data_IF_158333568340
#
_entry.id   IF_158333568340
#
_cell.length_a   1.000
_cell.length_b   1.000
_cell.length_c   1.000
_cell.angle_alpha   90.00
_cell.angle_beta   90.00
_cell.angle_gamma   90.00
#
_symmetry.space_group_name_H-M   'P 1'
#
loop_
_entity.id
_entity.type
_entity.pdbx_description
1 polymer ?
#
# COMPACT_ATOMS: atom_id res chain seq x y z
N UNK A 1 4.05 -10.87 -20.11
CA UNK A 1 4.33 -12.56 -20.00
C UNK A 1 3.71 -13.33 -21.03
N UNK A 2 2.11 -12.84 -20.72
CA UNK A 2 0.78 -13.14 -21.46
C UNK A 2 0.26 -13.01 -22.83
N UNK A 3 0.55 -12.40 -23.21
CA UNK A 3 0.75 -11.67 -24.79
C UNK A 3 1.68 -12.50 -26.04
N UNK A 4 2.50 -12.86 -25.52
CA UNK A 4 3.92 -14.03 -26.15
C UNK A 4 2.87 -14.78 -26.28
N UNK A 5 1.57 -16.05 -25.35
CA UNK A 5 1.30 -17.07 -25.74
C UNK A 5 -0.23 -16.99 -26.08
N UNK A 6 -0.85 -16.20 -27.14
CA UNK A 6 -2.00 -15.22 -27.03
C UNK A 6 -2.97 -15.45 -26.15
N UNK A 7 -2.55 -14.82 -25.05
CA UNK A 7 -3.39 -14.61 -24.42
C UNK A 7 -3.09 -13.31 -23.47
N UNK A 8 -4.18 -12.84 -23.09
CA UNK A 8 -4.23 -11.10 -22.12
C UNK A 8 -3.97 -11.55 -20.28
N UNK A 9 -3.43 -10.79 -19.99
CA UNK A 9 -3.39 -10.78 -17.97
C UNK A 9 -5.00 -10.86 -17.61
N UNK A 10 -5.28 -12.08 -17.63
CA UNK A 10 -6.62 -12.40 -16.88
C UNK A 10 -6.91 -12.55 -15.01
N UNK A 11 -5.88 -12.36 -14.05
CA UNK A 11 -5.62 -12.04 -12.76
C UNK A 11 -5.91 -10.59 -12.53
N UNK A 12 -6.50 -10.09 -12.92
CA UNK A 12 -6.47 -8.31 -12.98
C UNK A 12 -5.61 -7.71 -13.52
N UNK A 13 -4.24 -7.94 -14.10
CA UNK A 13 -3.18 -7.46 -14.27
C UNK A 13 -3.49 -6.55 -15.28
N UNK A 14 -4.56 -6.80 -16.56
CA UNK A 14 -4.78 -5.57 -16.98
C UNK A 14 -5.59 -4.07 -16.38
N UNK A 15 -5.74 -4.31 -15.31
CA UNK A 15 -6.69 -3.24 -14.88
C UNK A 15 -5.63 -2.98 -13.44
N UNK A 16 -5.39 -3.50 -12.41
CA UNK A 16 -4.05 -3.36 -11.64
C UNK A 16 -3.24 -2.47 -12.34
N UNK A 17 -2.30 -2.82 -12.90
CA UNK A 17 -0.80 -2.22 -13.81
C UNK A 17 -0.96 -0.93 -14.05
N UNK A 18 -2.52 -0.60 -15.29
CA UNK A 18 -2.41 0.59 -15.64
C UNK A 18 -3.07 1.96 -14.34
N UNK A 19 -3.04 1.15 -13.30
CA UNK A 19 -3.91 2.02 -11.53
C UNK A 19 -2.50 2.47 -11.41
N UNK A 20 -1.40 1.68 -11.24
CA UNK A 20 -0.46 2.08 -10.48
C UNK A 20 0.89 2.56 -10.82
N UNK A 21 0.90 2.06 -12.23
CA UNK A 21 1.84 3.07 -13.16
C UNK A 21 1.02 3.73 -14.04
N UNK A 22 1.79 4.51 -14.88
CA UNK A 22 1.04 5.46 -15.95
C UNK A 22 0.93 4.55 -17.06
N UNK A 23 -0.64 4.52 -17.60
CA UNK A 23 -1.06 4.08 -18.48
C UNK A 23 -0.43 3.28 -19.84
N UNK A 24 0.34 4.37 -20.16
CA UNK A 24 1.09 4.36 -21.56
C UNK A 24 2.55 3.22 -21.23
N UNK A 25 2.85 3.60 -20.21
CA UNK A 25 4.13 2.40 -20.17
C UNK A 25 3.00 0.93 -19.73
N UNK A 26 2.09 1.26 -18.80
CA UNK A 26 1.77 -0.20 -18.79
C UNK A 26 1.13 -0.55 -20.41
N UNK A 27 0.01 -0.33 -21.38
CA UNK A 27 0.18 -0.73 -22.31
C UNK A 27 1.31 -1.27 -23.16
N UNK A 28 2.38 -0.96 -22.98
CA UNK A 28 3.83 -1.42 -23.62
C UNK A 28 4.44 -2.34 -23.27
N UNK A 29 4.53 -2.82 -21.52
CA UNK A 29 5.14 -3.86 -20.80
C UNK A 29 4.16 -4.79 -21.48
N UNK A 30 2.68 -4.84 -21.56
CA UNK A 30 1.68 -5.77 -21.49
C UNK A 30 1.61 -6.14 -22.92
N UNK A 31 1.99 -5.62 -24.41
CA UNK A 31 1.63 -5.63 -25.61
C UNK A 31 2.99 -5.62 -26.04
N UNK A 32 4.02 -5.42 -25.28
CA UNK A 32 5.82 -6.26 -25.89
C UNK A 32 6.01 -7.51 -25.04
N UNK A 33 5.02 -7.59 -24.18
CA UNK A 33 5.49 -8.79 -22.88
C UNK A 33 6.63 -9.05 -22.35
N UNK A 34 7.28 -7.10 -22.34
CA UNK A 34 8.58 -7.08 -21.70
C UNK A 34 8.32 -7.53 -20.36
N UNK A 35 10.10 -7.99 -19.62
CA UNK A 35 10.20 -8.38 -18.54
C UNK A 35 11.25 -7.08 -17.92
N UNK A 36 11.02 -6.45 -17.30
CA UNK A 36 12.11 -5.53 -16.42
C UNK A 36 12.58 -5.80 -15.16
N UNK A 37 13.34 -4.98 -15.06
CA UNK A 37 14.47 -5.32 -13.49
C UNK A 37 13.99 -4.69 -12.24
N UNK A 38 14.58 -4.72 -11.40
CA UNK A 38 13.97 -3.76 -10.01
C UNK A 38 14.09 -2.48 -10.10
N UNK A 39 14.81 -1.91 -10.91
CA UNK A 39 15.60 -0.80 -10.71
C UNK A 39 14.40 0.69 -12.25
N UNK A 40 14.33 -0.76 -13.24
CA UNK A 40 13.20 0.25 -14.08
C UNK A 40 11.57 -0.13 -13.37
N UNK A 41 11.49 -0.77 -12.45
CA UNK A 41 9.93 -1.31 -12.11
C UNK A 41 9.74 -0.21 -11.03
N UNK A 42 11.03 0.62 -10.02
CA UNK A 42 11.13 1.63 -8.97
C UNK A 42 10.61 3.04 -9.94
N UNK A 43 11.70 3.00 -11.20
CA UNK A 43 11.40 4.20 -11.84
C UNK A 43 9.85 5.02 -12.53
N UNK A 44 9.62 3.49 -12.83
CA UNK A 44 7.69 3.84 -13.16
C UNK A 44 7.15 3.89 -12.33
N UNK A 45 7.30 2.97 -11.06
CA UNK A 45 6.49 3.76 -10.15
C UNK A 45 5.69 1.92 -9.10
N UNK A 46 6.20 0.98 -10.29
CA UNK A 46 5.47 -0.56 -10.23
C UNK A 46 6.45 -0.66 -8.87
N UNK A 47 7.32 -0.19 -7.76
CA UNK A 47 7.79 -0.76 -6.99
C UNK A 47 8.33 0.18 -6.05
N UNK A 48 7.91 0.49 -4.41
CA UNK A 48 8.66 1.71 -3.77
C UNK A 48 9.79 1.96 -3.68
N UNK A 49 10.45 1.10 -3.40
CA UNK A 49 11.89 0.25 -3.38
C UNK A 49 12.42 -0.35 -4.24
N UNK A 50 13.75 -0.20 -4.41
CA UNK A 50 14.95 -1.35 -5.07
C UNK A 50 16.36 -1.64 -3.70
N UNK A 51 16.39 -2.53 -3.75
CA UNK A 51 17.52 -2.89 -3.30
C UNK A 51 18.27 -3.58 -3.65
N UNK A 52 19.96 -3.79 -3.80
CA UNK A 52 21.29 -4.69 -3.47
C UNK A 52 20.87 -5.70 -3.59
N UNK A 53 21.21 -6.54 -4.03
CA UNK A 53 20.88 -7.92 -3.40
C UNK A 53 22.04 -8.02 -2.92
N UNK A 54 21.86 -8.88 -1.66
CA UNK A 54 22.75 -9.62 -0.58
C UNK A 54 23.19 -11.38 -0.97
N UNK A 55 24.15 -11.07 -0.27
CA UNK A 55 24.20 -12.94 -0.68
C UNK A 55 23.41 -13.86 -0.27
N UNK A 56 22.39 -13.65 1.01
CA UNK A 56 21.27 -14.21 1.03
C UNK A 56 20.52 -14.59 0.64
N UNK A 57 20.20 -13.31 -0.94
CA UNK A 57 19.45 -13.29 -1.56
C UNK A 57 17.76 -12.55 -0.62
N UNK A 58 17.74 -11.90 0.29
CA UNK A 58 16.96 -11.93 1.05
C UNK A 58 16.64 -10.22 1.28
N UNK A 59 17.39 -9.23 0.56
CA UNK A 59 17.48 -8.16 0.82
C UNK A 59 16.17 -7.56 0.29
N UNK A 60 15.60 -7.21 -0.03
CA UNK A 60 14.01 -6.93 -0.65
C UNK A 60 13.14 -7.46 0.55
N UNK A 61 13.11 -8.40 1.08
CA UNK A 61 12.51 -9.11 2.21
C UNK A 61 13.01 -8.47 3.54
N UNK A 62 14.41 -7.98 4.04
CA UNK A 62 14.82 -7.27 4.83
C UNK A 62 14.22 -5.92 5.01
N UNK A 63 14.31 -5.43 3.79
CA UNK A 63 13.74 -4.07 3.44
C UNK A 63 12.04 -4.24 4.43
N UNK A 64 11.79 -5.22 3.48
CA UNK A 64 10.06 -5.19 3.78
C UNK A 64 9.56 -5.68 5.31
N UNK A 65 10.28 -6.12 6.00
CA UNK A 65 10.58 -6.05 7.48
C UNK A 65 10.33 -4.83 8.12
N UNK A 66 11.77 -4.19 7.50
CA UNK A 66 11.97 -2.83 8.03
C UNK A 66 10.36 -1.92 7.79
N UNK A 67 10.05 -1.94 6.86
CA UNK A 67 8.83 -1.37 6.45
C UNK A 67 7.78 -1.94 7.34
N UNK A 68 7.57 -2.93 7.68
CA UNK A 68 6.26 -3.62 8.57
C UNK A 68 6.73 -3.28 9.97
N UNK A 69 7.89 -3.23 10.60
CA UNK A 69 8.29 -2.85 12.28
C UNK A 69 7.75 -1.41 12.26
N UNK A 70 7.95 -0.49 11.26
CA UNK A 70 7.23 1.02 11.47
C UNK A 70 5.84 0.99 11.40
N UNK A 71 4.97 0.13 10.98
CA UNK A 71 3.66 -0.07 10.49
C UNK A 71 3.11 -0.62 12.13
N UNK A 72 3.79 -1.68 12.87
CA UNK A 72 3.42 -2.35 14.08
C UNK A 72 3.24 -0.95 15.56
N UNK A 73 3.86 -0.16 15.66
CA UNK A 73 3.73 0.80 16.50
C UNK A 73 2.43 1.75 16.36
N UNK A 74 1.79 1.50 15.47
CA UNK A 74 1.05 2.43 14.87
C UNK A 74 -0.38 1.87 15.52
N UNK A 75 -1.79 2.86 15.88
CA UNK A 75 -2.68 2.14 16.33
C UNK A 75 -3.81 0.97 15.12
N UNK A 76 -3.66 -0.49 15.70
CA UNK A 76 -4.16 -1.33 14.56
C UNK A 76 -5.49 -0.76 13.89
N UNK A 77 -6.49 -0.31 14.70
CA UNK A 77 -7.84 0.14 14.06
C UNK A 77 -7.25 1.29 13.26
N UNK A 78 -6.68 2.21 13.54
CA UNK A 78 -6.42 3.47 12.29
C UNK A 78 -6.16 3.00 11.05
N UNK A 79 -5.01 2.08 11.31
CA UNK A 79 -4.11 1.45 9.72
C UNK A 79 -5.47 0.92 9.12
N UNK A 80 -5.72 -0.29 9.98
CA UNK A 80 -7.23 -0.67 9.09
C UNK A 80 -8.27 0.37 8.74
N UNK A 81 -8.80 1.30 9.47
CA UNK A 81 -9.64 1.90 8.44
C UNK A 81 -8.54 3.15 7.59
N UNK A 82 -7.68 3.70 7.52
CA UNK A 82 -6.86 4.02 6.45
C UNK A 82 -6.96 3.34 5.30
N UNK A 83 -6.30 1.75 5.24
CA UNK A 83 -6.50 0.65 3.91
C UNK A 83 -7.74 1.03 3.77
N UNK A 84 -8.89 0.92 4.28
CA UNK A 84 -10.29 0.47 3.80
C UNK A 84 -10.80 2.03 3.24
N UNK A 85 -10.18 3.37 3.64
CA UNK A 85 -10.65 4.50 3.46
C UNK A 85 -10.33 5.02 1.79
N UNK A 86 -8.78 4.59 1.88
CA UNK A 86 -7.53 4.48 0.72
C UNK A 86 -8.55 3.67 -0.39
N UNK A 87 -8.41 2.31 -0.29
CA UNK A 87 -8.68 1.42 -1.27
C UNK A 87 -10.00 1.76 -1.75
N UNK A 88 -11.34 2.31 -0.95
CA UNK A 88 -12.78 2.32 -1.67
C UNK A 88 -12.72 3.95 -2.27
N UNK A 89 -11.98 4.87 -1.32
CA UNK A 89 -11.89 6.11 -2.27
C UNK A 89 -11.24 6.13 -3.48
N UNK A 90 -10.32 5.37 -3.57
CA UNK A 90 -10.11 5.44 -4.67
C UNK A 90 -10.68 4.98 -6.06
N UNK A 91 -11.80 4.19 -5.77
CA UNK A 91 -12.74 3.62 -6.82
C UNK A 91 -13.85 4.75 -7.33
N UNK A 92 -13.95 5.68 -6.27
CA UNK A 92 -14.93 6.75 -6.78
C UNK A 92 -14.92 7.76 -6.30
N UNK A 93 -15.78 8.84 -6.64
CA UNK A 93 -15.71 10.74 -6.76
C UNK A 93 -15.01 11.07 -5.66
N UNK A 94 -14.29 12.15 -5.44
CA UNK A 94 -13.80 12.52 -4.38
C UNK A 94 -14.68 13.26 -3.23
N UNK A 95 -15.55 13.43 -3.46
CA UNK A 95 -16.66 13.83 -2.73
C UNK A 95 -17.13 12.68 -2.06
N UNK A 96 -17.57 11.77 -2.65
CA UNK A 96 -18.08 10.03 -1.95
C UNK A 96 -16.73 9.63 -1.40
N UNK A 97 -15.49 9.73 -2.09
CA UNK A 97 -14.10 9.63 -1.08
C UNK A 97 -14.22 10.19 0.54
N UNK A 98 -14.63 11.39 0.34
CA UNK A 98 -14.18 12.03 1.55
C UNK A 98 -15.45 11.86 2.74
N UNK A 99 -16.49 10.93 2.02
CA UNK A 99 -17.78 10.54 2.85
C UNK A 99 -17.45 9.57 3.62
N UNK A 100 -16.43 8.63 2.37
CA UNK A 100 -15.96 7.07 2.57
C UNK A 100 -15.00 7.36 4.03
N UNK A 101 -14.27 8.62 4.13
CA UNK A 101 -13.08 8.79 4.90
C UNK A 101 -14.21 8.98 5.79
N UNK A 102 -14.71 9.58 6.41
CA UNK A 102 -15.89 10.15 7.32
C UNK A 102 -16.18 9.41 8.14
N UNK A 103 -16.77 7.94 7.35
CA UNK A 103 -17.16 7.02 7.84
C UNK A 103 -16.12 6.08 8.55
N UNK A 104 -14.91 5.94 8.14
CA UNK A 104 -13.72 4.92 8.75
C UNK A 104 -12.92 6.09 9.61
N UNK A 105 -12.87 7.34 9.61
CA UNK A 105 -12.53 8.09 10.89
C UNK A 105 -13.52 7.75 11.88
N UNK A 106 -15.20 8.03 11.96
CA UNK A 106 -15.75 7.56 12.88
C UNK A 106 -15.47 6.31 13.71
N UNK A 107 -15.12 5.14 12.92
CA UNK A 107 -15.00 3.81 13.87
C UNK A 107 -13.69 4.28 14.74
N UNK A 108 -12.84 5.20 14.20
CA UNK A 108 -11.64 5.42 15.57
C UNK A 108 -11.86 6.07 16.43
N UNK A 109 -13.23 6.76 16.08
CA UNK A 109 -13.27 7.90 17.63
C UNK A 109 -13.80 7.47 19.18
N UNK A 110 -14.48 6.36 19.02
CA UNK A 110 -14.86 5.96 20.21
C UNK A 110 -13.99 4.62 20.63
N UNK A 111 -12.59 4.07 20.16
CA UNK A 111 -11.71 3.45 20.57
C UNK A 111 -10.97 3.63 21.83
N UNK A 112 -10.22 2.63 22.22
CA UNK A 112 -9.22 2.58 23.73
C UNK A 112 -7.90 3.19 23.09
N UNK A 113 -7.50 2.60 22.03
CA UNK A 113 -6.35 2.90 21.19
C UNK A 113 -6.23 4.52 20.87
N UNK A 114 -7.23 5.56 20.33
CA UNK A 114 -7.29 6.82 20.65
C UNK A 114 -7.48 7.69 21.63
N UNK A 115 -7.35 7.42 22.95
CA UNK A 115 -7.50 7.74 24.47
C UNK A 115 -6.30 7.46 24.68
N UNK A 116 -5.69 6.20 24.75
CA UNK A 116 -3.91 5.81 24.94
C UNK A 116 -3.21 6.68 23.66
N UNK A 117 -3.48 6.89 22.84
CA UNK A 117 -2.56 7.74 21.47
C UNK A 117 -2.65 9.22 22.27
N UNK A 118 -3.84 9.79 22.60
CA UNK A 118 -3.64 11.01 22.94
C UNK A 118 -3.04 11.15 24.54
N UNK A 119 -3.16 10.29 25.49
CA UNK A 119 -2.46 10.33 27.02
C UNK A 119 -1.37 10.31 26.31
N UNK A 120 -0.53 9.38 25.73
CA UNK A 120 0.78 9.09 26.01
C UNK A 120 1.54 10.11 25.47
N UNK A 121 0.68 11.03 24.20
CA UNK A 121 1.62 12.41 23.56
C UNK A 121 1.28 12.76 24.56
N UNK A 122 -0.02 13.63 25.72
CA UNK A 122 0.54 14.36 26.88
C UNK A 122 1.67 14.26 27.91
N UNK A 123 2.04 12.26 28.14
CA UNK A 123 2.86 12.05 28.85
C UNK A 123 4.00 12.04 28.27
N UNK A 124 4.32 12.28 27.01
CA UNK A 124 5.31 12.23 26.27
C UNK A 124 6.58 10.68 25.98
N UNK A 125 5.58 9.69 26.38
CA UNK A 125 5.75 8.40 26.39
C UNK A 125 5.31 7.69 24.73
N UNK A 126 5.72 6.28 24.68
CA UNK A 126 5.17 5.80 23.48
C UNK A 126 3.80 4.94 23.91
N UNK A 127 2.93 4.93 23.04
CA UNK A 127 1.93 4.82 23.46
C UNK A 127 1.54 3.25 23.40
N UNK A 128 0.40 2.69 23.81
CA UNK A 128 0.63 0.94 23.55
C UNK A 128 -0.53 0.49 23.05
N UNK A 129 -0.83 0.16 21.94
CA UNK A 129 -2.18 0.00 21.12
C UNK A 129 -2.46 -1.53 21.30
N UNK A 130 -4.23 -1.86 21.67
CA UNK A 130 -4.11 -3.28 21.61
C UNK A 130 -5.35 -3.77 20.35
N UNK A 131 -5.93 -2.73 19.69
CA UNK A 131 -6.56 -2.73 18.58
C UNK A 131 -8.26 -2.99 19.11
N UNK A 132 -8.29 -1.62 20.48
CA UNK A 132 -9.66 -1.55 21.02
C UNK A 132 -10.13 -0.18 21.04
#
# INVERSE_FOLDING_TARGET
VETKWAIMPAAGGSQRLPRIINPSIAKELIFCARVIDGNEARDIGLANYVMKQNSSSDAAYQKALAISRQILVNGPLGVRSAKVSINRGLETDILTGCKIEQLCYAQVIPTKDRIEGLTAFKENRPPKYIGE
#
